data_IF_855015521873
#
_entry.id   IF_855015521873
#
_cell.length_a   1.000
_cell.length_b   1.000
_cell.length_c   1.000
_cell.angle_alpha   90.00
_cell.angle_beta   90.00
_cell.angle_gamma   90.00
#
_symmetry.space_group_name_H-M   'P 1'
#
loop_
_entity.id
_entity.type
_entity.pdbx_description
1 polymer ?
#
# COMPACT_ATOMS: atom_id res chain seq x y z
N UNK A 1 18.79 9.75 -2.68
CA UNK A 1 18.27 10.28 -1.06
C UNK A 1 19.05 9.18 -0.27
N UNK A 2 19.11 10.04 0.84
CA UNK A 2 20.00 8.52 1.92
C UNK A 2 18.32 8.49 2.97
N UNK A 3 17.85 6.87 2.41
CA UNK A 3 16.80 6.45 3.11
C UNK A 3 16.89 6.44 4.59
N UNK A 4 16.13 6.53 5.39
CA UNK A 4 16.11 6.72 7.05
C UNK A 4 16.30 5.43 7.35
N UNK A 5 17.04 4.52 7.77
CA UNK A 5 16.21 2.88 8.17
C UNK A 5 16.28 2.95 9.72
N UNK A 6 16.58 4.07 10.28
CA UNK A 6 16.75 4.15 11.76
C UNK A 6 15.02 4.04 12.28
N UNK A 7 14.64 5.34 11.25
CA UNK A 7 13.00 5.50 11.67
C UNK A 7 12.33 4.67 10.96
N UNK A 8 12.23 3.61 10.00
CA UNK A 8 12.10 2.46 9.19
C UNK A 8 11.97 1.37 10.68
N UNK A 9 12.68 1.25 11.14
CA UNK A 9 12.92 0.36 12.48
C UNK A 9 12.32 0.41 13.42
N UNK A 10 12.35 1.50 14.01
CA UNK A 10 11.32 1.72 15.30
C UNK A 10 10.40 2.29 15.35
N UNK A 11 9.60 2.45 13.53
CA UNK A 11 8.53 2.51 13.15
C UNK A 11 7.48 0.85 13.45
N UNK A 12 8.31 0.09 12.58
CA UNK A 12 7.89 -1.38 12.60
C UNK A 12 7.68 -2.37 13.99
N UNK A 13 8.87 -2.03 14.73
CA UNK A 13 9.06 -2.19 15.97
C UNK A 13 7.64 -2.06 17.32
N UNK A 14 7.42 -0.31 16.88
CA UNK A 14 6.10 0.27 17.29
C UNK A 14 4.79 -0.46 17.31
N UNK A 15 4.77 -1.13 15.91
CA UNK A 15 3.75 -1.31 15.29
C UNK A 15 3.75 -3.41 15.75
N UNK A 16 4.95 -3.77 15.90
CA UNK A 16 4.53 -5.21 16.70
C UNK A 16 4.74 -5.33 18.04
N UNK A 17 4.96 -4.54 18.95
CA UNK A 17 4.19 -4.51 19.90
C UNK A 17 2.97 -4.82 20.05
N UNK A 18 1.70 -4.18 19.20
CA UNK A 18 0.57 -4.43 18.89
C UNK A 18 0.43 -5.87 18.98
N UNK A 19 0.70 -6.55 18.10
CA UNK A 19 0.64 -8.60 17.44
C UNK A 19 1.58 -9.07 18.97
N UNK A 20 2.65 -8.48 19.21
CA UNK A 20 3.05 -9.09 20.88
C UNK A 20 1.43 -9.28 21.80
N UNK A 21 1.75 -8.18 22.11
CA UNK A 21 -0.08 -8.39 23.12
C UNK A 21 -1.11 -8.95 22.60
N UNK A 22 -1.44 -8.76 21.28
CA UNK A 22 -2.71 -9.66 20.83
C UNK A 22 -2.64 -11.21 20.96
N UNK A 23 -1.44 -11.49 20.43
CA UNK A 23 -1.13 -12.71 19.86
C UNK A 23 -0.13 -13.52 21.01
N UNK A 24 0.13 -12.41 22.38
CA UNK A 24 1.04 -13.52 23.03
C UNK A 24 2.37 -13.93 23.20
N UNK A 25 2.61 -13.36 22.18
CA UNK A 25 4.61 -12.96 21.50
C UNK A 25 5.36 -12.65 22.24
N UNK A 26 6.16 -13.17 22.61
CA UNK A 26 7.63 -13.24 23.50
C UNK A 26 8.37 -12.08 22.92
N UNK A 27 8.74 -12.34 21.07
CA UNK A 27 10.18 -11.44 20.41
C UNK A 27 9.63 -10.92 19.49
N UNK A 28 10.37 -9.81 18.90
CA UNK A 28 10.15 -8.95 17.99
C UNK A 28 10.25 -9.78 16.41
N UNK A 29 11.00 -10.88 16.31
CA UNK A 29 10.37 -12.08 15.67
C UNK A 29 9.51 -12.81 15.35
N UNK A 30 8.94 -13.11 16.05
CA UNK A 30 7.42 -13.35 15.97
C UNK A 30 7.18 -12.81 16.25
N UNK A 31 6.59 -11.41 16.00
CA UNK A 31 5.44 -10.27 15.85
C UNK A 31 5.78 -10.40 14.46
N UNK A 32 6.79 -10.03 14.03
CA UNK A 32 7.37 -9.09 12.37
C UNK A 32 6.64 -10.29 10.92
N UNK A 33 6.74 -11.84 11.76
CA UNK A 33 6.17 -12.74 10.90
C UNK A 33 4.46 -12.53 10.96
N UNK A 34 3.65 -11.98 11.94
CA UNK A 34 2.33 -11.14 11.70
C UNK A 34 2.51 -10.03 10.91
N UNK A 35 3.16 -9.23 11.06
CA UNK A 35 3.17 -8.07 10.62
C UNK A 35 3.17 -8.34 8.73
N UNK A 36 4.38 -8.84 8.45
CA UNK A 36 4.81 -9.78 7.63
C UNK A 36 3.18 -9.80 6.79
N UNK A 37 2.50 -11.23 7.38
CA UNK A 37 1.00 -11.76 6.65
C UNK A 37 0.27 -10.39 6.57
N UNK A 38 0.18 -9.28 6.90
CA UNK A 38 -0.84 -8.30 7.38
C UNK A 38 0.09 -7.57 6.38
N UNK A 39 0.52 -7.01 5.92
CA UNK A 39 1.23 -5.68 5.09
C UNK A 39 1.77 -6.02 3.98
N UNK A 40 2.48 -7.16 3.81
CA UNK A 40 3.02 -7.70 2.59
C UNK A 40 1.67 -9.11 1.97
N UNK A 41 1.49 -9.93 2.52
CA UNK A 41 0.86 -10.61 1.49
C UNK A 41 -0.65 -10.48 1.91
N UNK A 42 -1.09 -9.34 2.50
CA UNK A 42 -2.57 -9.06 2.81
C UNK A 42 -3.74 -10.28 3.31
N UNK A 43 -2.98 -11.15 4.15
CA UNK A 43 -3.93 -12.14 4.76
C UNK A 43 -3.92 -11.91 6.18
N UNK A 44 -5.01 -11.74 6.87
CA UNK A 44 -5.67 -11.54 8.51
C UNK A 44 -4.60 -12.13 9.40
N UNK A 45 -3.88 -11.52 10.09
CA UNK A 45 -3.47 -11.81 11.32
C UNK A 45 -3.94 -12.71 12.09
N UNK A 46 -5.45 -12.47 12.63
CA UNK A 46 -6.19 -13.76 13.01
C UNK A 46 -7.10 -14.67 12.34
N UNK A 47 -6.76 -14.96 10.81
CA UNK A 47 -7.30 -15.89 10.33
C UNK A 47 -5.79 -17.22 10.66
N UNK A 48 -6.50 -18.10 10.57
CA UNK A 48 -5.35 -19.40 11.33
C UNK A 48 -4.86 -20.18 9.62
N UNK A 49 -4.52 -19.64 8.74
CA UNK A 49 -3.64 -19.42 7.54
C UNK A 49 -2.68 -18.86 7.24
N UNK A 50 -2.00 -18.17 8.59
CA UNK A 50 -0.68 -18.15 8.54
C UNK A 50 0.09 -18.96 9.18
N UNK A 51 0.60 -20.09 8.38
CA UNK A 51 1.18 -21.28 8.53
C UNK A 51 2.90 -20.92 9.39
N UNK A 52 2.52 -21.52 10.91
CA UNK A 52 3.22 -21.49 11.36
C UNK A 52 4.27 -21.54 12.64
N UNK A 53 3.85 -20.77 13.47
CA UNK A 53 4.50 -20.11 14.84
C UNK A 53 5.57 -20.90 14.96
N UNK A 54 6.96 -20.59 14.70
CA UNK A 54 7.80 -21.72 15.90
C UNK A 54 9.10 -22.13 14.82
N UNK A 55 9.38 -21.32 13.15
CA UNK A 55 10.47 -21.28 12.49
C UNK A 55 10.70 -22.86 12.25
N UNK A 56 9.79 -23.79 12.15
CA UNK A 56 9.89 -25.54 11.99
C UNK A 56 10.20 -25.03 10.23
N UNK A 57 11.51 -25.81 10.04
CA UNK A 57 12.41 -26.26 9.42
C UNK A 57 13.10 -24.98 8.63
N UNK A 58 12.33 -23.61 9.12
CA UNK A 58 13.03 -22.15 8.18
C UNK A 58 11.74 -21.64 7.15
N UNK A 59 10.37 -22.60 7.68
CA UNK A 59 9.45 -21.76 7.20
C UNK A 59 8.27 -20.86 7.85
N UNK A 60 8.30 -19.99 7.58
CA UNK A 60 7.42 -18.76 8.58
C UNK A 60 6.42 -18.59 7.92
N UNK A 61 5.74 -18.88 7.02
CA UNK A 61 4.32 -18.80 6.62
C UNK A 61 4.46 -19.53 5.42
N UNK A 62 3.33 -20.39 5.26
CA UNK A 62 2.57 -21.12 4.08
C UNK A 62 1.06 -20.19 3.60
N UNK A 63 0.93 -19.98 2.81
CA UNK A 63 -0.53 -19.77 2.35
C UNK A 63 -0.69 -20.16 1.13
N UNK A 64 -2.09 -20.94 0.69
CA UNK A 64 -2.87 -21.04 -0.73
C UNK A 64 -3.77 -20.39 -1.16
N UNK A 65 -3.31 -19.65 -2.08
CA UNK A 65 -4.99 -18.74 -2.68
C UNK A 65 -5.61 -19.69 -3.63
N UNK A 66 -6.52 -20.63 -3.46
CA UNK A 66 -7.29 -20.96 -4.26
C UNK A 66 -8.48 -20.15 -5.34
N UNK A 67 -8.15 -18.71 -5.70
CA UNK A 67 -8.32 -18.05 -6.69
C UNK A 67 -7.85 -17.48 -7.42
N UNK A 68 -6.45 -17.34 -6.62
CA UNK A 68 -5.30 -16.68 -8.05
C UNK A 68 -4.55 -18.25 -8.32
N UNK A 69 -4.41 -19.52 -7.57
CA UNK A 69 -3.49 -20.60 -8.34
C UNK A 69 -2.59 -20.46 -7.65
N UNK A 70 -2.41 -19.59 -6.47
CA UNK A 70 -1.06 -18.98 -5.79
C UNK A 70 -0.47 -19.90 -4.88
N UNK A 71 0.70 -20.52 -4.47
CA UNK A 71 1.25 -20.82 -3.16
C UNK A 71 1.68 -20.46 -3.13
N UNK A 72 2.34 -19.70 -1.67
CA UNK A 72 3.51 -18.80 -1.01
C UNK A 72 3.94 -19.13 0.11
N UNK A 73 4.95 -19.71 0.38
CA UNK A 73 5.68 -20.03 0.90
C UNK A 73 7.30 -19.17 1.49
N UNK A 74 6.84 -18.15 2.93
CA UNK A 74 7.84 -17.39 3.22
C UNK A 74 8.95 -17.74 3.87
N UNK A 75 10.12 -17.20 4.32
CA UNK A 75 11.14 -17.27 4.88
C UNK A 75 11.19 -15.35 5.51
N UNK A 76 11.42 -15.54 7.16
CA UNK A 76 11.35 -14.14 7.16
C UNK A 76 12.85 -14.33 8.15
N UNK A 77 13.07 -12.86 8.05
CA UNK A 77 14.79 -12.63 9.41
C UNK A 77 14.39 -11.24 9.36
N UNK A 78 14.67 -11.24 11.18
CA UNK A 78 14.33 -9.91 11.24
C UNK A 78 15.17 -9.43 12.13
N UNK A 79 15.55 -8.17 12.15
CA UNK A 79 16.95 -7.54 13.33
C UNK A 79 16.22 -6.28 13.44
N UNK A 80 16.44 -5.82 14.65
CA UNK A 80 15.75 -4.43 15.54
C UNK A 80 16.77 -3.34 14.89
N UNK A 81 17.80 -3.59 14.14
CA UNK A 81 19.05 -2.93 13.52
C UNK A 81 18.71 -2.74 11.98
N UNK A 82 17.75 -3.33 11.62
CA UNK A 82 17.64 -3.48 9.85
C UNK A 82 18.81 -4.05 9.32
N UNK A 83 19.75 -4.75 9.96
CA UNK A 83 21.23 -5.31 10.54
C UNK A 83 21.41 -7.12 9.87
N UNK A 84 20.54 -7.98 9.71
CA UNK A 84 20.79 -9.15 9.70
C UNK A 84 21.10 -9.61 8.49
N UNK A 85 22.10 -10.45 8.70
CA UNK A 85 23.07 -11.06 7.96
C UNK A 85 22.62 -12.46 7.11
N UNK A 86 21.77 -12.50 6.10
CA UNK A 86 21.21 -13.71 5.58
C UNK A 86 22.75 -14.85 5.34
N UNK A 87 22.58 -15.79 5.78
CA UNK A 87 23.61 -16.99 5.17
C UNK A 87 22.89 -17.68 3.87
N UNK A 88 23.69 -17.75 3.01
CA UNK A 88 23.52 -17.89 1.74
C UNK A 88 23.18 -19.61 1.58
N UNK A 89 22.86 -20.47 2.34
CA UNK A 89 22.61 -21.78 2.68
C UNK A 89 20.80 -21.72 2.93
N UNK A 90 20.12 -20.64 3.71
CA UNK A 90 19.14 -20.34 3.69
C UNK A 90 17.77 -19.74 2.76
N UNK A 91 18.83 -19.41 1.79
CA UNK A 91 18.83 -19.13 0.03
C UNK A 91 18.04 -21.06 -0.51
N UNK A 92 19.50 -21.75 0.13
CA UNK A 92 18.75 -23.52 -0.54
C UNK A 92 17.87 -23.65 0.30
N UNK A 93 17.75 -23.52 1.58
CA UNK A 93 16.58 -24.41 1.92
C UNK A 93 15.31 -23.92 1.72
N UNK A 94 15.38 -22.40 1.62
CA UNK A 94 13.56 -22.10 1.23
C UNK A 94 13.67 -22.57 -0.11
N UNK A 95 14.30 -23.02 -1.16
CA UNK A 95 14.38 -23.39 -2.44
C UNK A 95 13.85 -24.65 -2.25
N UNK A 96 14.58 -25.60 -1.63
CA UNK A 96 13.66 -26.75 -0.99
C UNK A 96 12.95 -27.03 -0.27
N UNK A 97 12.23 -26.12 0.06
CA UNK A 97 11.12 -26.17 1.31
C UNK A 97 9.82 -26.72 0.39
N UNK A 98 9.02 -26.50 -0.87
CA UNK A 98 8.30 -27.69 -1.51
C UNK A 98 8.60 -28.86 -1.66
N UNK A 99 9.72 -29.25 -1.52
CA UNK A 99 10.30 -30.60 -1.89
C UNK A 99 9.88 -31.07 -0.31
N UNK A 100 10.36 -30.40 0.89
CA UNK A 100 10.56 -30.96 1.92
C UNK A 100 8.96 -30.90 2.33
N UNK A 101 8.30 -30.04 2.03
CA UNK A 101 6.81 -30.10 3.17
C UNK A 101 5.87 -31.21 2.14
N UNK A 102 6.62 -31.68 0.64
CA UNK A 102 5.59 -32.96 0.16
C UNK A 102 6.09 -34.27 0.48
N UNK A 103 7.20 -34.06 1.46
CA UNK A 103 7.71 -35.77 2.22
C UNK A 103 6.99 -35.86 3.19
N UNK A 104 5.94 -37.04 3.08
CA UNK A 104 4.67 -37.43 4.11
C UNK A 104 6.09 -37.92 5.72
N UNK A 105 7.03 -37.92 5.84
CA UNK A 105 7.67 -38.21 6.59
C UNK A 105 7.63 -36.89 7.39
N UNK A 106 7.88 -35.58 6.83
CA UNK A 106 7.90 -34.75 7.96
C UNK A 106 6.69 -34.28 8.73
N UNK A 107 7.03 -34.03 9.80
CA UNK A 107 6.09 -33.35 10.55
C UNK A 107 6.41 -32.06 11.50
N UNK A 108 5.38 -31.85 12.23
CA UNK A 108 5.60 -30.58 12.98
C UNK A 108 4.69 -30.43 13.56
N UNK A 109 4.17 -29.00 14.55
CA UNK A 109 3.15 -29.12 15.30
C UNK A 109 1.99 -29.16 14.14
N UNK A 110 0.59 -29.32 15.19
CA UNK A 110 -0.73 -29.19 14.49
C UNK A 110 -1.33 -28.45 13.56
N UNK A 111 -0.31 -27.01 13.57
CA UNK A 111 -0.82 -26.08 12.68
C UNK A 111 -0.25 -26.55 11.42
N UNK A 112 1.33 -26.64 11.40
CA UNK A 112 2.53 -27.37 10.30
C UNK A 112 1.75 -28.32 9.49
N UNK A 113 1.38 -29.20 10.40
CA UNK A 113 0.50 -30.41 9.89
C UNK A 113 -0.49 -30.72 8.66
N UNK A 114 -1.62 -29.58 9.39
CA UNK A 114 -2.77 -29.56 8.83
C UNK A 114 -2.55 -28.23 7.33
N UNK A 115 -1.62 -27.42 7.44
CA UNK A 115 -0.79 -26.47 6.46
C UNK A 115 -0.31 -27.46 5.17
N UNK A 116 0.71 -28.25 5.63
CA UNK A 116 1.09 -28.83 4.86
C UNK A 116 0.10 -29.86 4.12
N UNK A 117 -0.72 -30.57 4.64
CA UNK A 117 -1.82 -31.58 4.37
C UNK A 117 -2.67 -30.43 2.90
N UNK A 118 -2.72 -29.36 3.55
CA UNK A 118 -3.76 -28.26 2.23
C UNK A 118 -2.21 -28.44 1.05
N UNK A 119 -1.49 -28.28 1.67
CA UNK A 119 -0.06 -28.10 0.30
C UNK A 119 0.13 -29.18 -0.64
N UNK A 120 0.01 -30.17 0.21
CA UNK A 120 -0.02 -31.49 -0.57
C UNK A 120 -1.44 -31.96 -1.47
N UNK A 121 -2.54 -31.63 -0.95
CA UNK A 121 -3.55 -31.75 -1.44
C UNK A 121 -3.77 -30.73 -3.02
N UNK A 122 -3.23 -29.31 -3.02
CA UNK A 122 -3.26 -28.41 -3.56
C UNK A 122 -2.26 -28.83 -5.42
N UNK A 123 -0.92 -29.32 -4.49
CA UNK A 123 0.31 -30.50 -5.40
C UNK A 123 -0.47 -31.60 -5.95
N UNK A 124 -1.02 -32.61 -5.89
CA UNK A 124 -1.76 -33.56 -5.95
C UNK A 124 -2.67 -33.04 -6.60
N UNK A 125 -3.99 -32.35 -6.71
CA UNK A 125 -5.09 -31.05 -7.33
C UNK A 125 -5.08 -31.50 -8.35
N UNK A 126 -5.99 -31.77 -9.43
CA UNK A 126 -6.10 -31.13 -10.97
C UNK A 126 -5.48 -29.87 -11.20
N UNK A 127 -5.28 -28.77 -10.71
CA UNK A 127 -4.99 -27.70 -10.79
C UNK A 127 -3.78 -27.12 -11.20
N UNK A 128 -3.42 -26.13 -11.66
CA UNK A 128 -1.72 -25.31 -11.81
C UNK A 128 -1.61 -24.47 -11.11
N UNK A 129 -1.15 -24.89 -10.04
CA UNK A 129 -0.69 -23.90 -8.73
C UNK A 129 0.56 -22.91 -9.63
N UNK A 130 1.34 -21.76 -9.12
CA UNK A 130 2.28 -21.38 -9.26
C UNK A 130 2.74 -20.97 -7.70
N UNK A 131 4.10 -21.52 -7.79
CA UNK A 131 4.74 -21.45 -6.44
C UNK A 131 5.57 -20.35 -6.19
N UNK A 132 5.38 -19.69 -5.37
CA UNK A 132 5.99 -17.85 -4.79
C UNK A 132 7.00 -18.80 -3.63
N UNK A 133 8.33 -18.06 -3.69
CA UNK A 133 9.19 -18.65 -2.76
C UNK A 133 9.66 -16.97 -2.27
N UNK A 134 9.15 -16.89 -1.53
CA UNK A 134 9.28 -15.41 -0.82
C UNK A 134 10.65 -15.28 0.32
N UNK A 135 11.61 -14.67 0.27
CA UNK A 135 12.61 -14.35 1.41
C UNK A 135 12.15 -12.79 2.10
N UNK A 136 12.33 -12.64 2.83
CA UNK A 136 11.89 -10.74 3.58
C UNK A 136 13.15 -11.05 4.56
N UNK A 137 13.92 -9.81 4.84
CA UNK A 137 15.14 -9.51 5.44
C UNK A 137 15.03 -8.51 5.96
N UNK A 138 14.92 -8.17 7.13
CA UNK A 138 15.52 -6.70 8.32
C UNK A 138 16.54 -6.54 7.49
N UNK A 139 17.62 -6.54 6.62
CA UNK A 139 18.78 -6.75 6.25
C UNK A 139 18.98 -5.87 4.85
N UNK A 140 19.88 -6.40 4.24
CA UNK A 140 20.83 -5.94 2.58
C UNK A 140 21.06 -7.74 2.45
N UNK A 141 20.33 -7.68 0.84
CA UNK A 141 21.16 -8.68 0.44
C UNK A 141 22.26 -8.57 -0.08
N UNK A 142 23.58 -9.48 0.01
CA UNK A 142 25.00 -8.98 -0.97
C UNK A 142 24.11 -9.36 -2.54
N UNK A 143 25.45 -8.81 -3.14
CA UNK A 143 25.58 -8.98 -4.82
C UNK A 143 25.46 -10.62 -4.91
N UNK A 144 26.48 -11.52 -4.79
CA UNK A 144 26.22 -13.13 -4.86
C UNK A 144 24.69 -13.35 -3.92
N UNK A 145 24.03 -12.90 -3.16
CA UNK A 145 22.75 -13.71 -2.97
C UNK A 145 21.85 -13.01 -3.74
N UNK A 146 21.69 -12.09 -4.45
CA UNK A 146 20.92 -11.26 -5.11
C UNK A 146 20.90 -12.44 -6.83
N UNK A 147 22.23 -12.25 -7.21
CA UNK A 147 22.07 -13.11 -8.60
C UNK A 147 22.00 -14.65 -8.30
N UNK A 148 22.07 -15.36 -7.12
CA UNK A 148 21.46 -15.94 -6.83
C UNK A 148 19.80 -16.67 -6.93
N UNK A 149 19.60 -15.49 -6.25
CA UNK A 149 18.42 -15.58 -6.31
C UNK A 149 17.45 -15.12 -7.79
N UNK A 150 18.19 -14.29 -8.13
CA UNK A 150 17.64 -14.04 -9.66
C UNK A 150 17.73 -15.51 -10.57
N UNK A 151 18.71 -16.64 -10.17
CA UNK A 151 19.21 -17.59 -10.89
C UNK A 151 18.21 -18.72 -10.63
N UNK A 152 17.67 -18.49 -9.59
CA UNK A 152 16.76 -19.43 -9.22
C UNK A 152 15.46 -19.14 -9.59
N UNK A 153 15.12 -17.80 -9.62
CA UNK A 153 13.74 -17.05 -9.87
C UNK A 153 13.14 -17.29 -11.75
N UNK A 154 11.51 -17.92 -12.07
CA UNK A 154 11.69 -18.82 -13.29
C UNK A 154 12.00 -19.88 -13.90
N UNK A 155 12.48 -20.74 -12.39
CA UNK A 155 13.09 -22.24 -12.91
C UNK A 155 11.79 -22.99 -12.23
N UNK A 156 11.76 -24.50 -12.78
CA UNK A 156 10.80 -25.06 -12.66
C UNK A 156 11.32 -26.24 -11.76
N UNK A 157 10.70 -26.91 -10.86
CA UNK A 157 11.23 -27.56 -9.76
C UNK A 157 9.58 -28.91 -9.57
N UNK A 158 10.35 -30.01 -9.89
CA UNK A 158 9.72 -31.19 -10.07
C UNK A 158 9.04 -31.57 -8.17
N UNK A 159 7.69 -31.84 -8.47
CA UNK A 159 7.59 -31.76 -6.60
C UNK A 159 6.61 -33.01 -6.96
N UNK A 160 6.68 -34.26 -6.50
CA UNK A 160 6.22 -34.58 -6.41
C UNK A 160 5.75 -35.82 -8.18
N UNK A 161 5.13 -35.30 -8.66
CA UNK A 161 4.81 -36.06 -10.19
C UNK A 161 4.91 -34.70 -11.30
N UNK A 162 4.55 -33.80 -10.99
CA UNK A 162 4.67 -32.37 -11.49
C UNK A 162 5.55 -31.59 -11.39
N UNK A 163 5.82 -30.56 -12.60
CA UNK A 163 6.77 -29.45 -12.53
C UNK A 163 5.78 -28.21 -11.94
N UNK A 164 6.54 -27.79 -11.43
CA UNK A 164 6.00 -26.11 -10.88
C UNK A 164 6.98 -24.67 -11.11
N UNK A 165 6.30 -24.07 -11.76
CA UNK A 165 6.95 -22.71 -11.39
C UNK A 165 7.27 -21.91 -10.64
N UNK A 166 8.46 -21.79 -9.92
CA UNK A 166 8.69 -21.29 -9.34
C UNK A 166 9.41 -19.63 -8.97
N UNK A 167 8.43 -19.20 -8.54
CA UNK A 167 8.79 -17.43 -8.14
C UNK A 167 9.22 -16.93 -7.16
N UNK A 168 10.93 -16.28 -7.54
CA UNK A 168 11.67 -15.87 -5.88
C UNK A 168 11.75 -14.41 -6.12
N UNK A 169 10.61 -14.27 -4.48
CA UNK A 169 10.61 -12.49 -4.42
C UNK A 169 11.29 -12.37 -2.94
N UNK A 170 12.19 -11.55 -3.13
CA UNK A 170 13.40 -10.97 -1.99
C UNK A 170 13.14 -9.89 -1.87
N UNK A 171 12.78 -9.13 -0.33
CA UNK A 171 12.67 -8.30 0.02
C UNK A 171 13.50 -7.92 1.40
N UNK A 172 14.23 -6.70 0.84
CA UNK A 172 15.22 -6.11 1.78
C UNK A 172 14.53 -5.07 2.46
N UNK A 173 15.71 -4.35 3.46
CA UNK A 173 15.24 -2.96 4.37
C UNK A 173 15.03 -2.03 3.27
N UNK A 174 15.13 -1.96 2.00
CA UNK A 174 14.89 -1.28 1.20
C UNK A 174 13.32 -1.06 0.83
N UNK A 175 13.18 -2.19 0.37
CA UNK A 175 11.53 -2.66 0.31
C UNK A 175 10.49 -2.56 1.23
N UNK A 176 11.25 -3.12 2.68
CA UNK A 176 9.88 -2.64 3.89
C UNK A 176 10.01 -1.45 4.01
N UNK A 177 11.41 -0.34 3.61
CA UNK A 177 10.90 0.90 3.68
C UNK A 177 10.10 1.35 2.68
N UNK A 178 9.60 1.04 1.41
CA UNK A 178 8.50 1.31 0.08
C UNK A 178 7.56 0.66 0.99
N UNK A 179 7.40 -0.41 1.25
CA UNK A 179 6.39 -1.02 2.20
C UNK A 179 5.45 0.15 3.71
N UNK A 180 6.29 0.41 4.19
CA UNK A 180 6.05 1.29 5.54
C UNK A 180 5.25 2.50 4.81
N UNK A 181 6.15 3.72 4.20
CA UNK A 181 6.53 4.90 3.44
C UNK A 181 5.45 4.92 2.24
N UNK A 182 5.27 4.28 1.18
CA UNK A 182 4.51 4.32 -0.01
C UNK A 182 3.65 3.57 0.19
N UNK A 183 2.65 2.76 0.83
CA UNK A 183 1.91 1.75 0.87
C UNK A 183 0.82 1.58 -0.25
N UNK A 184 0.86 0.31 -0.93
CA UNK A 184 -0.09 0.23 -2.00
C UNK A 184 -1.79 0.49 -1.44
N UNK A 185 -2.25 0.94 -2.52
CA UNK A 185 -3.97 0.99 -2.85
C UNK A 185 -3.94 -0.92 -3.21
N UNK A 186 -5.29 -1.23 -2.84
CA UNK A 186 -6.06 -2.01 -2.99
C UNK A 186 -6.16 -2.05 -4.75
N UNK A 187 -6.39 -3.20 -5.51
CA UNK A 187 -6.74 -3.46 -6.94
C UNK A 187 -8.36 -2.73 -6.72
N UNK A 188 -8.78 -1.99 -7.66
CA UNK A 188 -10.06 -1.30 -8.11
C UNK A 188 -10.09 -1.52 -9.84
N UNK A 189 -11.65 -1.80 -9.55
CA UNK A 189 -12.10 -1.94 -11.41
C UNK A 189 -13.39 -0.43 -10.80
N UNK A 190 -12.69 0.22 -11.85
CA UNK A 190 -14.07 1.59 -12.30
C UNK A 190 -14.71 0.97 -13.68
N UNK A 191 -15.65 1.61 -13.38
CA UNK A 191 -16.92 1.66 -14.90
C UNK A 191 -16.74 3.07 -15.65
N UNK A 192 -16.45 3.31 -16.43
CA UNK A 192 -15.84 4.29 -17.31
C UNK A 192 -17.26 4.70 -18.13
N UNK A 193 -17.61 5.82 -18.75
CA UNK A 193 -18.59 5.98 -19.87
C UNK A 193 -18.02 6.38 -21.20
N UNK A 194 -16.83 7.77 -21.09
CA UNK A 194 -16.02 7.99 -21.91
C UNK A 194 -14.83 7.95 -21.72
N UNK A 195 -14.15 7.28 -23.11
CA UNK A 195 -12.41 7.23 -22.93
C UNK A 195 -12.16 7.34 -24.29
N UNK A 196 -10.75 7.96 -23.99
CA UNK A 196 -9.60 8.04 -25.06
C UNK A 196 -8.56 7.61 -24.05
N UNK A 197 -7.75 6.31 -25.02
CA UNK A 197 -6.42 6.06 -24.89
C UNK A 197 -5.57 6.83 -25.65
N UNK A 198 -4.04 7.10 -24.97
CA UNK A 198 -3.21 7.51 -25.45
C UNK A 198 -2.16 7.41 -25.07
N UNK A 199 -1.59 6.71 -25.84
CA UNK A 199 -0.07 5.81 -25.67
C UNK A 199 1.20 6.62 -26.26
N UNK A 200 2.04 7.21 -25.28
CA UNK A 200 3.60 7.46 -25.97
C UNK A 200 4.86 7.02 -25.81
N UNK A 201 5.18 5.97 -26.42
CA UNK A 201 6.11 5.14 -26.65
C UNK A 201 5.67 3.53 -25.30
N UNK A 202 6.67 3.81 -23.69
CA UNK A 202 6.31 2.75 -22.91
C UNK A 202 5.02 3.59 -21.82
N UNK A 203 4.69 4.70 -21.83
CA UNK A 203 3.38 5.39 -21.59
C UNK A 203 1.82 5.05 -22.19
N UNK A 204 1.27 4.32 -20.93
CA UNK A 204 -0.40 4.39 -21.46
C UNK A 204 -1.04 5.16 -20.90
N UNK A 205 -1.74 6.36 -21.14
CA UNK A 205 -2.39 7.22 -20.75
C UNK A 205 -3.99 6.84 -21.04
N UNK A 206 -4.89 7.19 -20.34
CA UNK A 206 -6.17 7.42 -20.53
C UNK A 206 -7.07 8.57 -19.68
N UNK A 207 -7.77 9.06 -20.63
CA UNK A 207 -8.62 10.26 -20.37
C UNK A 207 -9.82 9.89 -20.31
N UNK A 208 -10.95 9.66 -19.14
CA UNK A 208 -12.28 9.42 -19.38
C UNK A 208 -13.23 10.36 -18.52
N UNK A 209 -14.59 9.92 -18.77
CA UNK A 209 -15.70 10.59 -17.44
C UNK A 209 -15.82 9.37 -17.03
N UNK A 210 -16.20 9.40 -15.66
CA UNK A 210 -16.64 8.24 -14.62
C UNK A 210 -17.46 9.29 -13.62
N UNK A 211 -18.50 8.50 -13.49
CA UNK A 211 -20.02 8.97 -12.57
C UNK A 211 -19.55 9.13 -11.45
N UNK A 212 -19.74 10.44 -10.48
CA UNK A 212 -19.21 10.72 -9.06
C UNK A 212 -19.86 9.30 -8.11
N UNK A 213 -20.80 8.95 -8.17
CA UNK A 213 -21.58 7.80 -7.77
C UNK A 213 -20.58 6.33 -7.48
N UNK A 214 -20.12 6.28 -8.49
CA UNK A 214 -18.99 5.09 -9.24
C UNK A 214 -17.79 5.01 -8.64
N UNK A 215 -16.98 6.48 -8.20
CA UNK A 215 -16.17 6.74 -7.76
C UNK A 215 -16.05 6.24 -6.25
N UNK A 216 -16.88 6.80 -6.31
CA UNK A 216 -17.18 6.85 -4.22
C UNK A 216 -17.74 5.45 -3.70
N UNK A 217 -18.53 5.02 -4.59
CA UNK A 217 -18.59 3.24 -4.29
C UNK A 217 -17.81 2.26 -3.94
N UNK A 218 -16.73 2.07 -5.54
CA UNK A 218 -15.33 1.79 -5.24
C UNK A 218 -13.99 2.10 -4.49
N UNK A 219 -13.99 3.34 -4.31
CA UNK A 219 -13.26 4.49 -3.31
C UNK A 219 -13.61 4.39 -2.17
N UNK A 220 -13.20 3.48 -1.26
CA UNK A 220 -13.22 3.27 0.50
C UNK A 220 -12.82 4.01 1.14
N UNK A 221 -12.95 4.88 2.40
CA UNK A 221 -12.16 5.49 2.91
C UNK A 221 -11.16 5.03 3.94
N UNK A 222 -11.05 3.85 4.44
CA UNK A 222 -10.24 3.34 4.67
C UNK A 222 -8.75 3.45 3.98
N UNK A 223 -9.21 2.86 2.31
CA UNK A 223 -7.53 3.81 1.39
C UNK A 223 -7.15 4.98 1.17
N UNK A 224 -7.80 6.17 2.16
CA UNK A 224 -7.46 7.50 1.77
C UNK A 224 -6.23 8.04 2.07
N UNK A 225 -5.40 7.04 3.10
CA UNK A 225 -4.45 7.55 3.24
C UNK A 225 -3.20 7.05 2.05
N UNK A 226 -2.98 5.78 1.83
CA UNK A 226 -2.23 5.24 0.49
C UNK A 226 -2.67 6.06 -0.69
N UNK A 227 -4.02 5.95 -0.91
CA UNK A 227 -4.99 6.90 -2.04
C UNK A 227 -4.32 8.71 -2.03
N UNK A 228 -3.76 9.27 -1.03
CA UNK A 228 -3.73 10.35 -1.40
C UNK A 228 -2.20 11.03 -0.68
N UNK A 229 -1.31 9.64 -0.86
CA UNK A 229 0.20 9.60 -0.48
C UNK A 229 0.92 10.67 -1.22
N UNK A 230 0.56 10.63 -2.43
CA UNK A 230 1.40 11.65 -3.34
C UNK A 230 0.84 13.24 -3.80
N UNK A 231 -0.67 13.33 -2.96
CA UNK A 231 -1.20 14.64 -3.19
C UNK A 231 -0.33 16.04 -2.51
N UNK A 232 -0.40 16.89 -2.71
CA UNK A 232 0.34 17.76 -1.88
C UNK A 232 -0.79 18.46 -0.60
N UNK A 233 -1.95 18.28 -1.01
CA UNK A 233 -2.70 18.71 0.14
C UNK A 233 -3.58 17.91 0.72
N UNK A 234 -4.20 17.64 2.18
CA UNK A 234 -5.23 16.65 1.96
C UNK A 234 -6.68 17.38 2.34
N UNK A 235 -8.30 16.81 2.25
CA UNK A 235 -9.37 17.43 2.65
C UNK A 235 -8.91 18.55 3.65
N UNK A 236 -9.51 19.72 3.78
CA UNK A 236 -9.42 20.74 4.27
C UNK A 236 -10.90 21.08 5.58
N UNK A 237 -11.66 19.88 5.69
CA UNK A 237 -13.38 20.22 5.66
C UNK A 237 -14.06 21.29 5.24
N UNK A 238 -14.94 21.29 5.72
CA UNK A 238 -16.42 22.03 5.11
C UNK A 238 -15.93 23.65 6.32
N UNK A 239 -16.48 24.62 6.01
CA UNK A 239 -16.51 26.08 6.77
C UNK A 239 -17.97 26.00 6.40
N UNK A 240 -18.63 26.06 7.34
CA UNK A 240 -20.59 26.45 7.71
C UNK A 240 -20.59 28.12 6.99
N UNK A 241 -19.46 28.45 7.45
CA UNK A 241 -19.26 30.25 7.61
C UNK A 241 -18.52 30.70 6.09
N UNK A 242 -18.17 30.17 5.49
CA UNK A 242 -17.56 30.23 4.29
C UNK A 242 -18.12 29.93 2.82
N UNK A 243 -19.21 30.40 2.14
CA UNK A 243 -19.25 30.21 0.84
C UNK A 243 -18.44 30.56 -0.19
N UNK A 244 -17.25 30.62 -0.15
CA UNK A 244 -15.68 30.19 -0.43
C UNK A 244 -14.56 29.55 -0.74
N UNK A 245 -15.33 28.15 0.28
CA UNK A 245 -14.89 27.16 0.75
C UNK A 245 -15.01 26.16 -0.56
N UNK A 246 -14.32 26.16 -1.03
CA UNK A 246 -14.41 24.62 -2.80
C UNK A 246 -14.89 23.66 -2.42
N UNK A 247 -15.07 23.24 -0.60
CA UNK A 247 -15.85 21.49 -0.41
C UNK A 247 -17.31 22.07 -0.47
N UNK A 248 -17.57 23.48 0.42
CA UNK A 248 -19.16 23.75 0.29
C UNK A 248 -19.44 24.15 -1.08
N UNK A 249 -18.85 24.35 -2.39
CA UNK A 249 -19.43 24.62 -3.35
C UNK A 249 -19.27 22.89 -3.89
N UNK A 250 -18.33 22.59 -3.70
CA UNK A 250 -18.75 20.45 -4.49
C UNK A 250 -20.04 20.32 -4.05
N UNK A 251 -20.36 20.54 -2.51
CA UNK A 251 -21.86 19.71 -1.84
C UNK A 251 -22.81 20.11 -2.53
N UNK A 252 -22.75 21.68 -2.57
CA UNK A 252 -23.82 22.39 -3.04
C UNK A 252 -23.96 21.98 -4.85
N UNK A 253 -23.48 21.91 -5.19
CA UNK A 253 -23.28 21.37 -6.66
C UNK A 253 -23.85 20.01 -7.14
N UNK A 254 -22.80 18.94 -6.20
CA UNK A 254 -23.33 17.53 -6.45
C UNK A 254 -24.46 16.83 -5.87
N UNK A 255 -24.95 17.87 -5.08
CA UNK A 255 -26.54 17.23 -4.06
C UNK A 255 -27.62 17.99 -4.95
N UNK A 256 -27.49 18.83 -5.75
CA UNK A 256 -28.47 19.50 -5.90
C UNK A 256 -28.90 19.32 -7.84
N UNK A 257 -30.15 19.32 -7.77
CA UNK A 257 -31.30 18.26 -8.88
C UNK A 257 -30.30 18.89 -10.16
N UNK A 258 -30.69 20.40 -10.14
CA UNK A 258 -30.43 21.28 -11.64
C UNK A 258 -28.97 21.26 -11.40
N UNK A 259 -28.10 21.76 -10.66
CA UNK A 259 -26.79 21.83 -10.67
C UNK A 259 -25.71 21.09 -10.88
N UNK A 260 -26.06 19.63 -10.89
CA UNK A 260 -25.56 18.32 -10.95
C UNK A 260 -24.42 17.95 -12.48
N UNK A 261 -25.71 18.22 -13.21
CA UNK A 261 -25.47 18.30 -14.42
C UNK A 261 -24.24 18.83 -14.92
N UNK A 262 -24.24 20.27 -14.41
CA UNK A 262 -23.15 21.13 -14.67
C UNK A 262 -21.57 20.50 -14.02
N UNK A 263 -21.35 19.53 -12.94
CA UNK A 263 -20.13 19.57 -12.17
C UNK A 263 -19.07 19.23 -12.77
N UNK A 264 -19.19 18.03 -14.23
CA UNK A 264 -18.16 18.24 -15.02
C UNK A 264 -17.50 19.42 -15.16
N UNK A 265 -17.89 20.14 -16.02
CA UNK A 265 -17.33 21.82 -16.16
C UNK A 265 -17.12 22.62 -14.78
N UNK A 266 -17.74 22.73 -14.11
CA UNK A 266 -17.45 24.06 -12.95
C UNK A 266 -16.22 22.22 -11.89
N UNK A 267 -15.85 21.66 -12.55
CA UNK A 267 -14.78 20.83 -11.64
C UNK A 267 -13.90 20.13 -12.48
N UNK A 268 -12.34 20.60 -11.83
CA UNK A 268 -10.81 20.12 -12.34
C UNK A 268 -11.26 18.54 -12.78
N UNK A 269 -11.74 18.37 -12.21
CA UNK A 269 -11.91 16.42 -12.17
C UNK A 269 -10.35 15.86 -11.40
N UNK A 270 -10.64 14.32 -11.25
CA UNK A 270 -9.09 13.81 -10.68
C UNK A 270 -7.80 13.69 -12.00
N UNK A 271 -6.81 13.79 -10.77
CA UNK A 271 -5.41 13.38 -11.77
C UNK A 271 -4.96 11.87 -10.82
N UNK A 272 -4.90 10.97 -11.58
CA UNK A 272 -4.03 9.60 -10.77
C UNK A 272 -3.06 9.47 -11.43
N UNK A 273 -2.40 8.55 -10.60
CA UNK A 273 -1.21 7.93 -11.45
C UNK A 273 -1.26 6.54 -11.05
N UNK A 274 -0.87 5.40 -11.50
CA UNK A 274 -0.91 3.66 -10.63
C UNK A 274 0.45 3.28 -11.22
N UNK A 275 0.59 1.85 -11.13
CA UNK A 275 1.85 0.83 -11.28
C UNK A 275 1.09 0.30 -12.98
N UNK A 276 -0.27 0.36 -13.18
CA UNK A 276 -0.45 -0.74 -13.94
C UNK A 276 -1.97 -0.44 -13.77
N UNK A 277 -2.62 -0.48 -15.15
CA UNK A 277 -4.02 -0.57 -15.61
C UNK A 277 -4.57 -1.83 -16.97
N UNK A 278 -5.29 -2.28 -16.49
CA UNK A 278 -5.87 -3.39 -17.60
C UNK A 278 -7.55 -1.90 -18.27
N UNK A 279 -8.02 -1.98 -19.52
CA UNK A 279 -8.94 -1.50 -19.55
C UNK A 279 -9.59 -2.76 -21.02
N UNK A 280 -10.67 -3.19 -20.22
CA UNK A 280 -11.67 -3.78 -20.89
C UNK A 280 -13.14 -3.23 -21.83
N UNK A 281 -13.64 -2.84 -22.69
CA UNK A 281 -14.68 -1.85 -23.14
C UNK A 281 -14.48 -0.69 -21.78
N UNK A 282 -15.66 -0.70 -21.06
CA UNK A 282 -15.93 0.49 -20.13
C UNK A 282 -14.94 0.60 -19.00
N UNK A 283 -15.09 -1.35 -18.45
CA UNK A 283 -14.27 -1.41 -16.90
C UNK A 283 -12.52 -1.06 -17.25
N UNK A 284 -12.09 -0.48 -16.35
CA UNK A 284 -10.93 0.06 -15.82
C UNK A 284 -10.38 -0.65 -14.62
N UNK A 285 -9.46 -2.16 -14.52
CA UNK A 285 -8.92 -2.24 -13.67
C UNK A 285 -7.27 -2.07 -13.07
N UNK A 286 -7.30 -1.24 -12.23
CA UNK A 286 -6.26 -0.29 -11.74
C UNK A 286 -5.91 -1.26 -10.41
N UNK A 287 -3.94 -1.52 -10.96
CA UNK A 287 -3.31 -1.78 -10.06
C UNK A 287 -2.33 -0.56 -9.15
N UNK A 288 -2.42 -0.21 -7.79
CA UNK A 288 -2.15 1.11 -6.86
C UNK A 288 -2.52 2.70 -7.19
N UNK A 289 -3.78 2.51 -7.74
CA UNK A 289 -4.33 3.83 -7.89
C UNK A 289 -4.02 4.93 -6.71
N UNK A 290 -3.25 6.27 -7.06
CA UNK A 290 -2.91 7.11 -6.41
C UNK A 290 -3.74 8.46 -7.18
N UNK A 291 -4.33 9.08 -6.31
CA UNK A 291 -4.99 10.88 -6.23
C UNK A 291 -4.01 11.91 -6.29
N UNK A 292 -3.18 12.51 -7.41
CA UNK A 292 -2.36 12.82 -7.25
C UNK A 292 -3.01 14.50 -7.44
N UNK A 293 -4.16 14.80 -7.50
CA UNK A 293 -4.84 16.18 -8.15
C UNK A 293 -6.41 15.79 -7.63
N UNK A 294 -7.20 16.03 -7.28
CA UNK A 294 -8.67 15.66 -6.48
C UNK A 294 -9.33 15.15 -5.71
N UNK A 295 -8.26 15.89 -4.52
CA UNK A 295 -8.28 14.89 -3.30
C UNK A 295 -9.92 16.04 -2.36
N UNK A 296 -9.83 17.15 -2.74
CA UNK A 296 -10.84 17.76 -1.96
C UNK A 296 -12.21 17.22 -2.63
N UNK A 297 -11.94 17.31 -4.46
CA UNK A 297 -13.61 16.46 -4.70
C UNK A 297 -14.04 15.04 -3.90
N UNK A 298 -12.91 14.37 -4.62
CA UNK A 298 -13.42 12.78 -3.72
C UNK A 298 -13.82 12.48 -2.32
N UNK A 299 -13.14 12.96 -1.44
CA UNK A 299 -13.04 13.25 0.48
C UNK A 299 -14.88 14.02 -0.15
N UNK A 300 -14.72 15.22 -0.59
CA UNK A 300 -16.30 15.57 -0.46
C UNK A 300 -17.77 14.85 -1.25
N UNK A 301 -16.96 14.30 -2.40
CA UNK A 301 -18.17 13.47 -2.43
C UNK A 301 -18.81 12.34 -1.51
N UNK A 302 -17.29 11.48 -1.25
CA UNK A 302 -17.51 10.46 -0.38
C UNK A 302 -18.20 10.83 1.25
N UNK A 303 -18.11 12.39 1.61
CA UNK A 303 -18.88 12.28 2.56
C UNK A 303 -20.32 12.95 2.60
N UNK A 304 -20.61 13.26 1.30
CA UNK A 304 -22.29 13.49 0.84
C UNK A 304 -22.47 12.01 0.60
N UNK A 305 -21.95 11.00 0.40
CA UNK A 305 -22.39 8.99 0.22
C UNK A 305 -23.46 9.12 -0.92
N UNK A 306 -24.18 8.44 -0.29
CA UNK A 306 -25.81 8.25 -0.79
C UNK A 306 -26.41 9.63 -1.82
N UNK A 307 -26.65 10.46 -1.07
CA UNK A 307 -26.87 11.92 -1.37
C UNK A 307 -25.91 12.74 -3.10
N UNK A 308 -24.91 12.06 -3.22
CA UNK A 308 -24.61 12.47 -4.52
C UNK A 308 -25.69 12.05 -5.12
N UNK A 309 -25.76 13.36 -6.54
CA UNK A 309 -26.99 13.08 -7.99
C UNK A 309 -26.49 11.88 -8.80
N UNK A 310 -27.00 11.49 -9.59
CA UNK A 310 -26.34 10.61 -10.28
C UNK A 310 -25.98 11.24 -11.66
N UNK A 311 -26.13 12.27 -11.86
CA UNK A 311 -26.00 13.57 -12.55
C UNK A 311 -24.18 13.81 -12.78
N UNK A 312 -23.77 13.65 -11.60
CA UNK A 312 -22.78 13.99 -10.91
C UNK A 312 -21.37 13.04 -12.11
N UNK A 313 -20.80 14.24 -13.49
CA UNK A 313 -19.57 13.19 -14.01
C UNK A 313 -18.34 14.16 -13.55
N UNK A 314 -16.87 13.59 -14.03
CA UNK A 314 -16.22 14.00 -13.49
C UNK A 314 -15.04 13.51 -14.63
N UNK A 315 -14.11 14.26 -15.12
CA UNK A 315 -13.25 13.93 -15.72
C UNK A 315 -12.03 13.12 -15.06
N UNK A 316 -11.28 12.39 -15.23
CA UNK A 316 -10.31 11.28 -14.90
C UNK A 316 -9.51 11.26 -15.66
N UNK A 317 -7.94 11.83 -15.29
CA UNK A 317 -7.11 11.39 -16.35
C UNK A 317 -5.84 10.26 -15.26
N UNK A 318 -5.88 9.17 -15.84
CA UNK A 318 -5.32 8.47 -15.36
C UNK A 318 -3.93 7.44 -16.02
N UNK A 319 -2.64 8.03 -15.72
CA UNK A 319 -1.44 7.29 -16.29
C UNK A 319 -0.62 6.56 -15.72
N UNK A 320 -0.23 5.64 -16.02
CA UNK A 320 0.48 3.93 -15.95
C UNK A 320 1.80 4.42 -15.99
N UNK A 321 2.43 4.46 -14.72
CA UNK A 321 3.87 4.43 -14.12
C UNK A 321 4.59 3.07 -13.93
N UNK A 322 5.08 2.23 -14.64
CA UNK A 322 5.61 1.33 -14.10
C UNK A 322 7.19 1.01 -13.82
N UNK A 323 7.89 1.94 -14.13
CA UNK A 323 9.15 2.08 -13.53
C UNK A 323 9.16 3.78 -12.50
N UNK A 324 9.24 3.18 -11.48
CA UNK A 324 9.69 5.08 -10.58
C UNK A 324 9.98 4.53 -9.27
N UNK A 325 11.29 3.91 -9.06
CA UNK A 325 11.60 2.97 -7.74
C UNK A 325 11.46 4.37 -6.75
N UNK A 326 12.12 5.52 -7.22
CA UNK A 326 12.21 6.38 -6.20
C UNK A 326 10.65 7.29 -6.19
N UNK A 327 9.82 6.92 -7.12
CA UNK A 327 8.24 7.90 -6.48
C UNK A 327 8.78 9.31 -7.32
N UNK A 328 9.78 9.15 -8.06
CA UNK A 328 10.24 10.55 -8.10
C UNK A 328 9.34 11.73 -9.51
N UNK A 329 8.87 10.76 -10.79
CA UNK A 329 8.02 11.03 -10.92
C UNK A 329 6.65 11.34 -10.97
N UNK A 330 6.50 10.34 -9.84
CA UNK A 330 4.79 10.05 -9.31
C UNK A 330 4.93 12.10 -8.64
N UNK A 331 5.80 12.55 -8.05
CA UNK A 331 5.99 13.11 -6.94
C UNK A 331 6.01 14.57 -8.23
N UNK A 332 6.75 14.44 -9.19
CA UNK A 332 6.84 15.48 -10.19
C UNK A 332 5.28 15.66 -11.03
N UNK A 333 4.79 14.83 -11.29
CA UNK A 333 3.23 14.83 -11.94
C UNK A 333 2.56 15.49 -10.88
N UNK A 334 2.62 15.62 -9.96
CA UNK A 334 1.74 15.87 -8.49
C UNK A 334 2.16 17.33 -8.35
N UNK A 335 3.41 17.79 -8.52
CA UNK A 335 3.75 19.04 -8.51
C UNK A 335 3.50 20.02 -9.61
N UNK A 336 3.27 19.29 -10.79
CA UNK A 336 3.26 20.53 -12.10
C UNK A 336 1.76 20.03 -12.53
N UNK A 337 0.98 18.98 -12.16
CA UNK A 337 -0.59 18.94 -12.12
C UNK A 337 -0.97 19.94 -11.34
N UNK A 338 -0.52 20.43 -10.03
CA UNK A 338 -1.09 21.18 -8.98
C UNK A 338 -0.71 22.70 -9.11
N UNK A 339 0.40 22.60 -10.16
CA UNK A 339 1.13 24.24 -9.99
C UNK A 339 0.15 24.87 -11.21
N UNK A 340 -0.42 24.13 -11.68
CA UNK A 340 -1.65 24.71 -12.93
C UNK A 340 -2.61 25.36 -12.22
N UNK A 341 -2.95 24.97 -10.96
CA UNK A 341 -4.15 25.90 -9.30
C UNK A 341 -2.98 26.56 -8.94
N UNK A 342 -4.04 27.69 -8.38
CA UNK A 342 -3.47 27.86 -7.14
C UNK A 342 -2.98 27.59 -5.90
N UNK A 343 -1.77 26.68 -5.72
CA UNK A 343 -1.76 25.98 -4.60
C UNK A 343 -0.66 26.86 -3.44
N UNK A 344 -0.55 27.02 -2.46
CA UNK A 344 0.36 28.00 -1.42
C UNK A 344 1.90 26.63 -2.04
N UNK A 345 2.89 28.23 -1.64
CA UNK A 345 4.21 27.63 -1.52
C UNK A 345 4.65 26.16 -0.74
N UNK A 346 3.88 26.30 0.59
CA UNK A 346 3.79 25.50 2.39
C UNK A 346 3.47 23.98 1.27
N UNK A 347 1.97 24.38 0.71
CA UNK A 347 1.56 23.07 0.52
C UNK A 347 2.97 21.98 -0.96
N UNK A 348 3.12 23.21 -1.96
CA UNK A 348 4.30 22.56 -3.10
C UNK A 348 5.30 22.14 -2.14
N UNK A 349 5.96 22.59 -1.01
CA UNK A 349 6.94 22.06 -0.35
C UNK A 349 6.76 21.33 0.52
N UNK A 350 5.78 20.78 0.76
CA UNK A 350 5.09 19.41 1.55
C UNK A 350 5.62 18.46 1.23
N UNK A 351 5.87 17.62 0.09
CA UNK A 351 6.43 16.65 -0.54
C UNK A 351 7.99 16.44 -0.56
N UNK A 352 8.77 17.69 -0.03
CA UNK A 352 10.25 17.73 0.04
C UNK A 352 10.70 16.95 1.61
N UNK A 353 12.08 16.38 0.89
CA UNK A 353 12.66 15.55 1.74
C UNK A 353 12.99 15.94 3.29
N UNK A 354 13.22 16.91 3.46
CA UNK A 354 13.22 17.97 4.44
C UNK A 354 11.87 18.22 5.44
N UNK A 355 10.96 18.35 4.60
CA UNK A 355 9.98 18.26 5.17
C UNK A 355 9.40 16.81 6.21
N UNK A 356 9.95 15.78 5.28
CA UNK A 356 9.48 14.48 5.56
C UNK A 356 10.59 14.31 6.72
N UNK A 357 11.89 14.66 6.56
CA UNK A 357 12.32 14.65 8.01
C UNK A 357 12.48 14.99 9.12
N UNK A 358 11.90 16.31 8.90
CA UNK A 358 11.62 16.79 9.84
C UNK A 358 10.21 16.31 10.75
N UNK A 359 9.01 16.04 9.99
CA UNK A 359 8.20 14.95 10.61
C UNK A 359 8.39 14.19 11.42
N UNK A 360 9.48 13.10 11.05
CA UNK A 360 9.66 11.90 11.22
C UNK A 360 10.41 12.22 12.18
N UNK A 361 11.27 13.49 12.47
CA UNK A 361 12.23 13.45 13.73
C UNK A 361 11.18 13.63 14.78
N UNK A 362 9.90 14.39 14.53
CA UNK A 362 9.48 15.02 15.57
C UNK A 362 8.26 13.83 16.08
N UNK A 363 7.84 13.05 15.13
CA UNK A 363 6.68 11.75 15.50
C UNK A 363 7.89 10.65 16.63
N UNK A 364 9.54 10.58 16.39
CA UNK A 364 10.14 9.39 16.67
C UNK A 364 10.70 10.29 17.98
N UNK A 365 10.81 11.49 18.26
CA UNK A 365 11.29 11.64 19.37
C UNK A 365 11.00 13.05 20.13
N UNK A 366 9.60 13.07 20.49
CA UNK A 366 8.44 14.35 20.74
C UNK A 366 7.13 13.57 20.70
N UNK A 367 6.58 12.89 21.68
CA UNK A 367 5.66 12.50 22.32
C UNK A 367 4.72 13.75 22.54
N UNK A 368 3.41 13.77 21.87
CA UNK A 368 2.37 14.60 22.07
C UNK A 368 2.32 15.70 20.97
N UNK A 369 3.76 16.20 20.09
CA UNK A 369 3.73 16.64 18.98
C UNK A 369 3.60 16.27 17.81
N UNK A 370 2.47 16.71 16.71
CA UNK A 370 2.42 17.02 15.36
C UNK A 370 3.06 18.12 14.39
N UNK A 371 3.95 17.22 12.93
CA UNK A 371 4.42 17.81 12.38
C UNK A 371 3.23 18.18 10.86
N UNK A 372 2.21 19.10 11.01
CA UNK A 372 1.21 19.32 9.55
C UNK A 372 2.24 19.30 8.59
N UNK A 373 2.88 18.71 7.60
CA UNK A 373 3.28 19.00 6.65
C UNK A 373 2.52 19.41 5.48
N UNK A 374 1.18 18.45 5.18
CA UNK A 374 0.56 18.35 4.09
C UNK A 374 -1.29 19.66 4.87
N UNK A 375 -1.67 20.11 4.15
CA UNK A 375 -2.71 20.94 4.87
C UNK A 375 -3.84 20.08 5.23
N UNK A 376 -4.41 19.51 6.29
CA UNK A 376 -5.21 18.90 6.76
C UNK A 376 -4.96 17.47 6.72
N UNK A 377 -4.02 17.62 6.86
CA UNK A 377 -3.32 15.70 7.56
C UNK A 377 -3.72 15.72 8.46
N UNK A 378 -4.00 16.23 9.42
CA UNK A 378 -4.55 15.89 10.53
C UNK A 378 -5.68 14.98 10.31
N UNK A 379 -6.61 15.96 10.32
CA UNK A 379 -7.91 15.66 9.72
C UNK A 379 -8.09 13.93 9.09
N UNK A 380 -7.41 14.15 8.34
CA UNK A 380 -7.07 12.51 7.40
C UNK A 380 -7.04 11.34 8.19
N UNK A 381 -5.64 11.78 9.39
CA UNK A 381 -5.47 10.68 10.28
C UNK A 381 -6.25 11.10 11.19
N UNK A 382 -7.52 11.89 11.78
CA UNK A 382 -8.23 11.83 12.93
C UNK A 382 -9.12 10.44 12.82
N UNK A 383 -9.05 9.54 11.85
CA UNK A 383 -9.69 8.28 11.17
C UNK A 383 -8.92 7.47 11.84
N UNK A 384 -7.45 7.29 11.39
CA UNK A 384 -6.36 6.09 11.55
C UNK A 384 -6.53 6.10 13.29
N UNK A 385 -6.74 4.57 13.46
CA UNK A 385 -6.82 4.15 14.64
C UNK A 385 -5.06 4.09 15.21
N UNK A 386 -4.07 4.10 14.84
CA UNK A 386 -2.65 3.88 15.15
C UNK A 386 -2.57 5.40 15.09
N UNK A 387 -2.79 6.63 14.10
CA UNK A 387 -2.59 7.89 14.59
C UNK A 387 -3.04 8.20 15.76
N UNK A 388 -4.55 8.34 16.31
CA UNK A 388 -5.33 8.52 16.97
C UNK A 388 -4.58 7.91 18.92
N UNK A 389 -3.93 6.52 18.49
CA UNK A 389 -3.64 6.43 19.91
C UNK A 389 -2.16 6.76 20.14
N UNK A 390 -1.46 7.60 19.15
CA UNK A 390 -0.18 8.04 19.43
C UNK A 390 -0.67 9.52 20.18
N UNK A 391 -1.81 10.67 19.40
CA UNK A 391 -1.89 11.38 19.57
C UNK A 391 -3.11 11.78 20.10
N UNK A 392 -4.01 11.18 20.57
CA UNK A 392 -5.26 11.88 21.66
C UNK A 392 -5.42 11.71 23.20
N UNK A 393 -6.11 12.06 23.84
CA UNK A 393 -5.96 13.46 24.46
C UNK A 393 -4.95 13.57 25.71
N UNK A 394 -4.07 14.45 26.25
CA UNK A 394 -4.86 16.10 26.47
C UNK A 394 -3.54 17.21 26.51
N UNK A 395 -3.08 17.29 25.40
CA UNK A 395 -2.33 18.86 25.32
C UNK A 395 -1.84 18.92 23.65
N UNK A 396 -2.07 18.08 22.91
CA UNK A 396 -1.27 17.91 21.65
C UNK A 396 -1.58 19.39 20.86
N UNK A 397 0.16 19.37 20.58
CA UNK A 397 0.56 20.65 20.06
C UNK A 397 0.83 20.14 18.55
N UNK A 398 -0.11 20.96 17.86
CA UNK A 398 0.05 21.16 16.53
C UNK A 398 1.60 22.27 16.23
N UNK A 399 2.66 21.94 15.44
CA UNK A 399 3.68 22.88 14.78
C UNK A 399 3.47 22.58 13.61
N UNK A 400 2.09 23.67 12.70
CA UNK A 400 1.93 23.98 11.76
C UNK A 400 3.27 24.73 10.97
N UNK A 401 3.88 24.30 9.94
CA UNK A 401 4.98 25.26 8.97
C UNK A 401 4.48 26.40 8.84
N UNK A 402 3.29 26.91 9.24
CA UNK A 402 2.50 27.99 8.27
C UNK A 402 2.91 29.02 9.65
N UNK A 403 3.07 28.53 11.17
CA UNK A 403 3.12 29.37 12.15
C UNK A 403 4.66 29.38 12.70
N UNK A 404 5.64 28.60 11.88
CA UNK A 404 7.11 28.27 12.47
C UNK A 404 7.75 29.28 11.42
N UNK A 405 7.01 29.06 9.95
CA UNK A 405 7.66 30.45 9.28
C UNK A 405 7.40 31.87 9.45
N UNK A 406 6.87 32.30 9.97
CA UNK A 406 6.72 33.55 10.48
C UNK A 406 7.58 33.73 12.16
#
# INVERSE_FOLDING_TARGET
MNRNFENLSSKIIEELEHYKIDKQLSTNDQAFGFWVAEHILQVDSNNAEIGIPGHEHGIDILTIDQQKKEITISQIKWSDKLEHKLQTAEIDKLSNAPIFLYDKNVTGNKIFDAKKDEFIDAIDGEEEFTIHLQLILAGDFSSDQNDKIESLNGTSKKIGKKDFDIKYISLDKSKLYDIVYHPKTPEITLELESIMEFQNQNRRNLFAIIKGTELINKVKKENYIPLFEYNPRFYLGMSEQDDANINSGIKKTATNDEESKNFLEYNNGITCVCDSFKLDDTLVTINNLKIVNGCQTVVSLGNIGKNVNDDVHLLCKLYEIQEDSNGELKRNISKFTNSQNAISIRDMASDQPRQISIQQHIDNNYEKFFWERKSGERRLYDTDAVWERKHKPMSFRIINNFKAGK
#
